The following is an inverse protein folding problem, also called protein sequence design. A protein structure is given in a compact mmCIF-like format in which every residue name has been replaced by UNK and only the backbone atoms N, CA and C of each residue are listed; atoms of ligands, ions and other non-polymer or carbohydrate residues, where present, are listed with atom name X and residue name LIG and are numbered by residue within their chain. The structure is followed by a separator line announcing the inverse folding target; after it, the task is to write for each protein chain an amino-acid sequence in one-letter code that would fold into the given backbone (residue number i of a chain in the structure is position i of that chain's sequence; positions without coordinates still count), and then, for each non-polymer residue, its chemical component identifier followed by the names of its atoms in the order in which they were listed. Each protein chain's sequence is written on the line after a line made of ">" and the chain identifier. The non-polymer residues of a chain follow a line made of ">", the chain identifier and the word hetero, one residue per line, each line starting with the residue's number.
data_IF_983974780082
#
_entry.id   IF_983974780082
#
_cell.length_a   1.000
_cell.length_b   1.000
_cell.length_c   1.000
_cell.angle_alpha   90.00
_cell.angle_beta   90.00
_cell.angle_gamma   90.00
#
_symmetry.space_group_name_H-M   'P 1'
#
loop_
_entity.id
_entity.type
_entity.pdbx_description
1 polymer ?
#
# COMPACT_ATOMS: atom_id res chain seq x y z
N UNK A 1 -41.62 -14.13 5.76
CA UNK A 1 -41.21 -15.34 6.11
C UNK A 1 -40.03 -15.39 7.10
N UNK A 2 -39.87 -16.36 8.07
CA UNK A 2 -39.08 -16.91 8.62
C UNK A 2 -38.34 -17.55 7.82
N UNK A 3 -36.56 -17.20 7.80
CA UNK A 3 -35.43 -17.79 7.33
C UNK A 3 -35.21 -18.13 8.66
N UNK A 4 -35.12 -19.92 8.75
CA UNK A 4 -34.13 -21.45 9.24
C UNK A 4 -33.30 -21.56 9.05
N UNK A 5 -31.92 -21.07 8.90
CA UNK A 5 -30.63 -21.45 8.36
C UNK A 5 -30.00 -22.54 9.73
N UNK A 6 -29.74 -23.70 9.24
CA UNK A 6 -28.66 -24.51 9.80
C UNK A 6 -27.36 -24.04 9.78
N UNK A 7 -26.54 -24.10 10.80
CA UNK A 7 -24.91 -23.15 10.90
C UNK A 7 -24.33 -24.45 10.52
N UNK A 8 -23.47 -24.22 9.54
CA UNK A 8 -21.86 -25.42 8.96
C UNK A 8 -21.87 -25.92 10.27
N UNK A 9 -21.14 -25.04 11.40
CA UNK A 9 -19.92 -25.22 12.00
C UNK A 9 -20.67 -26.28 13.48
N UNK A 10 -21.73 -25.64 14.16
CA UNK A 10 -22.29 -26.17 14.86
C UNK A 10 -23.39 -26.92 14.60
N UNK A 11 -24.06 -26.62 13.58
CA UNK A 11 -24.99 -27.98 13.70
C UNK A 11 -26.29 -27.16 14.25
N UNK A 12 -26.52 -26.44 14.83
CA UNK A 12 -27.41 -25.37 15.83
C UNK A 12 -28.43 -24.65 14.28
N UNK A 13 -30.27 -24.68 14.15
CA UNK A 13 -30.96 -24.11 13.42
C UNK A 13 -31.18 -22.26 14.14
N UNK A 14 -30.70 -21.59 13.59
CA UNK A 14 -30.81 -20.37 13.75
C UNK A 14 -32.13 -19.96 12.68
N UNK A 15 -32.66 -18.55 13.44
CA UNK A 15 -33.80 -18.11 12.49
C UNK A 15 -33.44 -16.57 12.67
N UNK A 16 -33.35 -16.33 11.03
CA UNK A 16 -33.26 -14.88 10.78
C UNK A 16 -32.24 -14.07 11.54
N UNK A 17 -31.04 -14.85 12.02
CA UNK A 17 -30.00 -14.14 12.20
C UNK A 17 -28.59 -14.09 11.65
N UNK A 18 -28.28 -13.44 11.82
CA UNK A 18 -26.66 -13.15 10.82
C UNK A 18 -25.19 -14.30 11.01
N UNK A 19 -25.51 -14.28 12.18
CA UNK A 19 -24.25 -14.87 12.96
C UNK A 19 -24.72 -16.12 13.94
N UNK A 20 -24.18 -17.15 14.03
CA UNK A 20 -24.82 -18.03 15.00
C UNK A 20 -24.83 -18.12 16.33
N UNK A 21 -25.82 -17.70 17.05
CA UNK A 21 -25.95 -17.90 18.91
C UNK A 21 -24.75 -18.43 19.36
N UNK A 22 -25.12 -19.92 18.94
CA UNK A 22 -23.58 -20.95 19.72
C UNK A 22 -22.19 -20.85 19.71
N UNK A 23 -21.82 -20.54 18.22
CA UNK A 23 -20.59 -20.49 17.78
C UNK A 23 -19.70 -19.46 16.99
N UNK A 24 -21.19 -18.21 16.96
CA UNK A 24 -20.59 -17.08 16.41
C UNK A 24 -20.21 -16.83 15.14
N UNK A 25 -20.55 -17.96 14.35
CA UNK A 25 -20.48 -17.75 12.77
C UNK A 25 -21.11 -17.32 11.82
N UNK A 26 -20.67 -16.68 11.17
CA UNK A 26 -21.45 -15.39 10.04
C UNK A 26 -22.42 -16.97 9.48
N UNK A 27 -23.48 -17.13 9.35
CA UNK A 27 -24.13 -17.43 8.85
C UNK A 27 -24.95 -16.77 7.35
N UNK A 28 -24.80 -15.65 6.82
CA UNK A 28 -25.44 -14.95 5.68
C UNK A 28 -24.54 -14.91 4.62
N UNK A 29 -24.75 -15.82 3.56
CA UNK A 29 -24.33 -15.50 2.47
C UNK A 29 -23.79 -14.46 1.92
N UNK A 30 -24.55 -13.52 1.92
CA UNK A 30 -24.41 -12.57 1.23
C UNK A 30 -23.40 -11.16 1.94
N UNK A 31 -23.16 -11.55 3.18
CA UNK A 31 -22.18 -10.98 4.04
C UNK A 31 -20.45 -11.51 3.88
N UNK A 32 -21.17 -12.58 3.69
CA UNK A 32 -19.71 -13.47 3.43
C UNK A 32 -18.84 -12.99 2.44
N UNK A 33 -19.92 -13.19 1.29
CA UNK A 33 -19.30 -12.46 -0.32
C UNK A 33 -18.48 -11.13 -0.31
N UNK A 34 -19.55 -10.49 0.45
CA UNK A 34 -19.00 -8.76 1.01
C UNK A 34 -17.57 -8.94 1.45
N UNK A 35 -17.28 -9.43 2.67
CA UNK A 35 -15.95 -9.76 3.12
C UNK A 35 -15.12 -10.62 2.71
N UNK A 36 -15.25 -11.27 1.59
CA UNK A 36 -14.57 -11.82 0.90
C UNK A 36 -13.79 -10.76 0.04
N UNK A 37 -14.68 -10.15 -0.71
CA UNK A 37 -14.84 -9.29 -1.77
C UNK A 37 -13.99 -7.91 -1.06
N UNK A 38 -14.26 -7.57 0.05
CA UNK A 38 -13.39 -6.76 0.72
C UNK A 38 -11.84 -6.81 0.87
N UNK A 39 -11.72 -7.86 1.24
CA UNK A 39 -10.43 -8.65 1.53
C UNK A 39 -9.86 -8.73 0.21
N UNK A 40 -9.98 -9.09 -1.19
CA UNK A 40 -9.48 -9.28 -2.00
C UNK A 40 -9.31 -7.96 -2.20
N UNK A 41 -9.96 -6.64 -2.13
CA UNK A 41 -10.05 -5.80 -2.98
C UNK A 41 -8.27 -4.87 -1.76
N UNK A 42 -8.83 -5.48 -0.55
CA UNK A 42 -7.55 -4.98 0.22
C UNK A 42 -6.30 -5.53 0.15
N UNK A 43 -6.03 -6.56 -0.47
CA UNK A 43 -5.19 -7.55 -0.87
C UNK A 43 -4.29 -6.89 -2.30
N UNK A 44 -4.93 -6.38 -3.02
CA UNK A 44 -4.65 -5.46 -4.34
C UNK A 44 -4.44 -4.59 -4.03
N UNK A 45 -5.07 -3.45 -3.29
CA UNK A 45 -4.01 -2.49 -2.73
C UNK A 45 -3.08 -2.60 -2.31
N UNK A 46 -2.60 -3.70 -1.66
CA UNK A 46 -1.80 -4.20 -0.41
C UNK A 46 -0.61 -4.17 -1.80
N UNK A 47 -0.55 -5.36 -2.83
CA UNK A 47 -0.14 -5.47 -3.81
C UNK A 47 0.16 -4.55 -4.72
N UNK A 48 -0.53 -3.14 -4.93
CA UNK A 48 -0.39 -2.17 -5.78
C UNK A 48 0.48 -1.36 -4.63
N UNK A 49 0.37 -0.74 -3.62
CA UNK A 49 1.28 -0.37 -2.89
C UNK A 49 2.74 -0.84 -2.77
N UNK A 50 2.72 -2.04 -2.37
CA UNK A 50 4.26 -2.93 -2.66
C UNK A 50 4.72 -3.00 -3.71
N UNK A 51 4.30 -3.54 -4.93
CA UNK A 51 4.90 -2.55 -6.13
C UNK A 51 4.83 -1.25 -6.87
N UNK A 52 4.37 -0.17 -6.55
CA UNK A 52 4.41 1.15 -6.51
C UNK A 52 5.47 1.64 -5.35
N UNK A 53 6.01 1.04 -4.23
CA UNK A 53 6.82 1.30 -3.23
C UNK A 53 7.74 0.44 -4.06
N UNK A 54 8.28 -0.58 -4.41
CA UNK A 54 9.02 -1.80 -5.02
C UNK A 54 9.21 -0.99 -6.33
N UNK A 55 8.78 0.30 -6.92
CA UNK A 55 9.26 0.85 -7.82
C UNK A 55 10.38 2.01 -7.35
N UNK A 56 11.51 1.31 -7.52
CA UNK A 56 12.55 2.39 -6.52
C UNK A 56 12.55 3.58 -7.41
N UNK A 57 13.01 4.84 -7.01
CA UNK A 57 13.54 5.78 -7.74
C UNK A 57 14.85 5.25 -8.76
N UNK A 58 15.11 5.67 -9.64
CA UNK A 58 16.61 5.20 -11.02
C UNK A 58 17.41 5.37 -9.92
N UNK A 59 17.97 5.93 -9.11
CA UNK A 59 18.93 6.24 -8.05
C UNK A 59 18.81 5.08 -7.18
N UNK A 60 18.25 4.24 -6.55
CA UNK A 60 18.00 3.22 -5.75
C UNK A 60 17.97 2.08 -6.23
N UNK A 61 17.44 2.25 -7.57
CA UNK A 61 17.67 1.13 -8.47
C UNK A 61 19.43 0.44 -8.93
N UNK A 62 19.93 1.35 -9.12
CA UNK A 62 21.73 1.08 -9.67
C UNK A 62 22.22 1.69 -8.59
N UNK A 63 22.11 2.08 -7.27
CA UNK A 63 22.86 2.50 -6.41
C UNK A 63 23.85 0.65 -6.30
N UNK A 64 22.78 -0.06 -5.92
CA UNK A 64 23.15 -1.93 -5.63
C UNK A 64 23.58 -2.70 -6.82
N UNK A 65 24.30 -1.50 -8.00
CA UNK A 65 24.55 -2.67 -8.97
C UNK A 65 25.76 -3.08 -8.89
N UNK A 66 25.92 -4.86 -9.44
CA UNK A 66 26.60 -5.19 -9.48
C UNK A 66 28.47 -4.53 -9.91
N UNK A 67 28.39 -4.01 -10.99
CA UNK A 67 29.47 -3.35 -11.24
C UNK A 67 29.70 -1.84 -10.81
N UNK A 68 30.66 -1.87 -10.34
CA UNK A 68 31.53 -0.58 -9.11
C UNK A 68 31.26 0.88 -9.91
N UNK A 69 31.22 0.62 -11.55
CA UNK A 69 31.30 1.83 -12.94
C UNK A 69 30.27 2.32 -12.46
N UNK A 70 29.17 1.73 -12.55
CA UNK A 70 27.55 1.82 -12.63
C UNK A 70 27.55 2.83 -11.27
N UNK A 71 27.83 2.12 -10.25
CA UNK A 71 27.70 2.45 -8.70
C UNK A 71 28.43 3.95 -8.91
N UNK A 72 29.34 4.27 -9.32
CA UNK A 72 30.21 5.78 -8.58
C UNK A 72 29.29 6.74 -9.67
N UNK A 73 29.37 6.09 -11.29
CA UNK A 73 28.73 7.60 -11.95
C UNK A 73 27.37 7.86 -11.34
N UNK A 74 26.63 6.71 -10.96
CA UNK A 74 25.17 7.77 -10.21
C UNK A 74 25.56 8.02 -8.80
N UNK A 75 26.23 7.56 -8.19
CA UNK A 75 26.36 8.77 -6.88
C UNK A 75 27.00 9.94 -7.38
N UNK A 76 27.73 10.24 -8.69
CA UNK A 76 28.34 11.33 -8.32
C UNK A 76 27.40 11.90 -9.28
N UNK A 77 26.64 11.87 -10.25
CA UNK A 77 25.78 12.83 -10.80
C UNK A 77 24.48 12.98 -10.12
N UNK A 78 24.52 12.27 -8.95
CA UNK A 78 22.96 12.76 -7.84
C UNK A 78 23.75 13.66 -6.96
N UNK A 79 25.16 13.45 -6.64
CA UNK A 79 25.98 14.58 -5.66
C UNK A 79 26.14 16.04 -6.36
N UNK A 80 26.16 15.84 -7.69
CA UNK A 80 26.64 17.03 -8.53
C UNK A 80 25.02 17.76 -8.83
N UNK A 81 24.18 17.06 -9.00
CA UNK A 81 22.70 17.49 -9.12
C UNK A 81 22.00 17.87 -7.96
N UNK A 82 22.65 17.48 -6.83
CA UNK A 82 22.25 17.84 -5.41
C UNK A 82 22.79 19.45 -5.21
N UNK A 83 23.97 18.95 -5.35
CA UNK A 83 24.35 20.27 -5.46
C UNK A 83 23.94 21.84 -5.74
N UNK A 84 23.99 21.62 -7.66
CA UNK A 84 23.17 22.81 -8.28
C UNK A 84 21.67 22.90 -7.68
N UNK A 85 20.78 22.03 -7.15
CA UNK A 85 19.95 22.72 -6.30
C UNK A 85 19.75 23.28 -5.22
N UNK A 86 20.55 22.89 -4.28
CA UNK A 86 21.12 23.62 -3.62
C UNK A 86 21.32 25.00 -3.38
N UNK A 87 22.32 25.29 -4.45
CA UNK A 87 22.92 27.08 -5.18
C UNK A 87 21.77 27.21 -5.57
N UNK A 88 20.84 26.88 -6.45
CA UNK A 88 19.66 27.59 -7.26
C UNK A 88 18.84 27.61 -6.08
N UNK A 89 18.59 27.29 -4.82
CA UNK A 89 17.52 27.61 -3.61
C UNK A 89 18.12 28.69 -3.28
N UNK A 90 19.41 28.07 -2.56
CA UNK A 90 20.18 29.41 -1.75
C UNK A 90 19.90 30.88 -2.60
N UNK A 91 20.33 30.71 -3.77
CA UNK A 91 20.02 32.24 -4.38
C UNK A 91 18.71 32.72 -4.49
N UNK A 92 17.55 31.44 -5.39
CA UNK A 92 16.32 32.41 -4.78
C UNK A 92 16.26 32.58 -3.67
N UNK A 93 16.56 32.12 -2.30
CA UNK A 93 16.36 32.54 -1.46
C UNK A 93 16.69 33.80 -1.12
N UNK A 94 18.05 34.09 -1.44
CA UNK A 94 18.80 35.87 -1.44
C UNK A 94 17.53 36.78 -2.09
N UNK A 95 17.15 36.23 -3.07
CA UNK A 95 16.57 37.07 -4.32
C UNK A 95 15.27 37.41 -3.40
N UNK A 96 14.29 36.70 -3.08
CA UNK A 96 13.00 36.92 -2.29
C UNK A 96 13.14 37.24 -1.09
N UNK A 97 14.18 37.42 -0.26
CA UNK A 97 14.67 37.98 1.31
C UNK A 97 15.03 39.58 1.35
N UNK A 98 15.16 39.84 -0.46
CA UNK A 98 15.65 41.02 -0.68
C UNK A 98 14.17 41.85 -1.50
N UNK A 99 13.44 41.20 -2.07
CA UNK A 99 12.39 41.86 -2.59
C UNK A 99 11.37 41.94 -1.99
N UNK A 100 10.91 40.55 -1.06
CA UNK A 100 10.21 41.49 0.35
C UNK A 100 9.89 42.08 1.20
#
# INVERSE_FOLDING_TARGET
>A
MARHVKCPNCGVYNTNETYCTQCNTLLSYKKRRELAFAQDKKDRLERERLQNEASPSFYEKYKDHKFLIVRVVVKITHSIWLGFMAIGVFIAWLITAIAA
#
